data_IF_922669733165
#
_entry.id   IF_922669733165
#
_cell.length_a   1.000
_cell.length_b   1.000
_cell.length_c   1.000
_cell.angle_alpha   90.00
_cell.angle_beta   90.00
_cell.angle_gamma   90.00
#
_symmetry.space_group_name_H-M   'P 1'
#
loop_
_entity.id
_entity.type
_entity.pdbx_description
1 polymer ?
#
# COMPACT_ATOMS: atom_id res chain seq x y z
N UNK A 1 -0.93 6.46 18.83
CA UNK A 1 -1.53 6.64 20.14
C UNK A 1 -2.82 6.52 20.10
N UNK A 2 -3.41 5.39 20.21
CA UNK A 2 -4.99 5.38 20.20
C UNK A 2 -5.63 4.54 21.33
N UNK A 3 -6.13 4.81 22.38
CA UNK A 3 -7.40 4.23 23.02
C UNK A 3 -6.99 3.05 23.81
N UNK A 4 -6.00 2.92 24.89
CA UNK A 4 -6.21 1.94 25.22
C UNK A 4 -7.08 2.71 26.83
N UNK A 5 -8.21 2.16 26.67
CA UNK A 5 -9.24 1.80 27.98
C UNK A 5 -8.63 1.45 28.83
N UNK A 6 -8.63 2.28 29.94
CA UNK A 6 -8.26 2.10 30.93
C UNK A 6 -8.79 0.85 31.57
N UNK A 7 -8.06 -0.38 31.56
CA UNK A 7 -8.57 -1.87 32.12
C UNK A 7 -7.70 -1.61 33.35
N UNK A 8 -8.34 -0.84 34.27
CA UNK A 8 -8.21 -0.96 35.97
C UNK A 8 -8.54 -2.35 35.81
N UNK A 9 -7.54 -2.46 36.12
CA UNK A 9 -7.39 -3.98 36.68
C UNK A 9 -7.32 -3.99 38.29
N UNK A 10 -8.36 -3.81 38.11
CA UNK A 10 -9.41 -4.22 39.58
C UNK A 10 -9.06 -5.51 39.34
N UNK A 11 -7.79 -6.27 40.16
CA UNK A 11 -7.51 -7.61 40.31
C UNK A 11 -8.11 -7.69 41.07
N UNK A 12 -9.35 -8.67 40.83
CA UNK A 12 -10.47 -9.25 42.00
C UNK A 12 -9.73 -10.28 42.27
N UNK A 13 -9.08 -10.66 42.83
CA UNK A 13 -8.03 -11.45 43.74
C UNK A 13 -9.57 -12.36 44.21
N UNK A 14 -10.68 -13.03 43.46
CA UNK A 14 -11.40 -13.70 43.70
C UNK A 14 -10.50 -15.18 44.48
N UNK A 15 -10.26 -14.89 45.74
CA UNK A 15 -10.32 -15.79 46.93
C UNK A 15 -11.25 -15.25 47.69
N UNK A 16 -12.65 -15.11 47.24
CA UNK A 16 -14.22 -14.83 48.47
C UNK A 16 -13.98 -16.43 48.42
N UNK A 17 -13.06 -16.66 48.95
CA UNK A 17 -13.81 -17.83 50.63
C UNK A 17 -14.28 -17.04 51.49
N UNK A 18 -15.61 -16.73 51.40
CA UNK A 18 -16.50 -16.54 52.51
C UNK A 18 -16.22 -18.16 53.12
N UNK A 19 -15.52 -18.12 54.01
CA UNK A 19 -15.83 -19.31 55.53
C UNK A 19 -16.63 -18.82 55.93
N UNK A 20 -17.91 -19.11 55.58
CA UNK A 20 -18.91 -19.30 56.16
C UNK A 20 -18.47 -20.07 57.22
N UNK A 21 -17.93 -19.49 58.29
CA UNK A 21 -18.37 -20.53 59.79
C UNK A 21 -19.63 -20.74 60.27
N UNK A 22 -19.86 -22.03 59.79
CA UNK A 22 -20.91 -22.58 59.74
C UNK A 22 -20.79 -22.44 61.20
N UNK A 23 -22.30 -21.29 61.40
CA UNK A 23 -23.23 -21.33 62.62
C UNK A 23 -24.07 -22.61 62.59
N UNK A 24 -23.85 -23.44 61.64
CA UNK A 24 -24.60 -25.17 62.15
C UNK A 24 -23.73 -26.23 62.66
N UNK A 25 -21.92 -25.66 63.66
CA UNK A 25 -21.93 -25.99 64.55
C UNK A 25 -22.38 -26.15 65.74
N UNK A 26 -23.24 -25.40 66.09
CA UNK A 26 -24.02 -24.77 67.40
C UNK A 26 -25.12 -25.83 67.72
N UNK A 27 -25.56 -26.82 66.26
CA UNK A 27 -26.85 -27.21 66.18
C UNK A 27 -27.09 -28.79 66.82
N UNK A 28 -25.83 -29.52 66.93
CA UNK A 28 -25.88 -30.87 67.28
C UNK A 28 -24.72 -30.97 67.99
N UNK A 29 -24.63 -30.41 69.74
CA UNK A 29 -24.47 -32.27 70.84
C UNK A 29 -25.29 -30.70 71.87
N UNK A 30 -25.99 -31.88 73.30
CA UNK A 30 -26.57 -31.49 73.84
C UNK A 30 -26.21 -31.87 75.00
N UNK A 31 -24.62 -31.12 75.11
CA UNK A 31 -23.81 -30.93 76.07
C UNK A 31 -23.17 -30.13 76.42
N UNK A 32 -23.07 -29.01 77.43
CA UNK A 32 -22.39 -27.77 77.11
C UNK A 32 -21.06 -28.21 77.69
N UNK A 33 -20.15 -28.26 76.17
CA UNK A 33 -18.75 -27.50 76.23
C UNK A 33 -18.38 -26.86 77.31
N UNK A 34 -17.23 -27.93 78.11
CA UNK A 34 -16.32 -27.21 78.95
C UNK A 34 -16.11 -26.10 78.90
N UNK A 35 -15.52 -24.79 80.25
CA UNK A 35 -14.89 -24.06 79.42
C UNK A 35 -13.45 -24.02 79.40
N UNK A 36 -12.86 -25.01 79.43
CA UNK A 36 -11.66 -25.46 79.30
C UNK A 36 -11.65 -25.67 77.15
N UNK A 37 -12.28 -26.55 76.70
CA UNK A 37 -13.09 -26.66 75.34
C UNK A 37 -13.23 -25.12 74.83
N UNK A 38 -13.80 -24.28 75.41
CA UNK A 38 -13.98 -23.36 75.06
C UNK A 38 -12.98 -22.46 74.36
N UNK A 39 -12.10 -22.73 75.83
CA UNK A 39 -11.27 -21.52 75.50
C UNK A 39 -10.07 -22.23 74.71
N UNK A 40 -10.04 -23.60 74.16
CA UNK A 40 -8.85 -23.90 73.56
C UNK A 40 -9.61 -23.05 71.77
N UNK A 41 -11.13 -23.31 71.38
CA UNK A 41 -11.90 -22.98 70.46
C UNK A 41 -11.46 -21.93 69.61
N UNK A 42 -11.63 -20.49 70.80
CA UNK A 42 -11.35 -19.48 70.83
C UNK A 42 -9.81 -19.06 70.54
N UNK A 43 -8.39 -20.15 71.02
CA UNK A 43 -7.16 -20.21 70.55
C UNK A 43 -7.33 -20.56 68.93
N UNK A 44 -7.72 -21.36 69.17
CA UNK A 44 -7.73 -22.19 67.34
C UNK A 44 -8.18 -21.43 66.38
N UNK A 45 -9.23 -20.70 66.68
CA UNK A 45 -9.97 -19.37 65.68
C UNK A 45 -9.05 -18.16 65.68
N UNK A 46 -8.71 -17.98 66.80
CA UNK A 46 -7.96 -16.95 67.04
C UNK A 46 -6.76 -16.85 65.94
N UNK A 47 -5.87 -18.34 66.05
CA UNK A 47 -5.02 -18.76 65.26
C UNK A 47 -4.97 -18.52 63.89
N UNK A 48 -5.85 -19.16 63.05
CA UNK A 48 -6.62 -19.17 62.01
C UNK A 48 -6.98 -17.80 61.82
N UNK A 49 -7.73 -17.26 62.06
CA UNK A 49 -7.33 -15.41 61.36
C UNK A 49 -6.50 -15.10 61.48
N UNK A 50 -5.16 -15.23 62.19
CA UNK A 50 -3.87 -14.59 62.31
C UNK A 50 -3.03 -15.05 60.77
N UNK A 51 -3.59 -16.21 60.64
CA UNK A 51 -2.79 -17.08 59.34
C UNK A 51 -3.50 -16.79 58.10
N UNK A 52 -4.52 -16.23 58.20
CA UNK A 52 -5.50 -16.16 56.64
C UNK A 52 -5.47 -14.57 57.10
N UNK A 53 -4.75 -13.72 58.11
CA UNK A 53 -4.09 -11.99 57.86
C UNK A 53 -2.72 -11.98 57.03
N UNK A 54 -2.03 -13.19 57.77
CA UNK A 54 -0.76 -13.07 57.42
C UNK A 54 -0.71 -13.64 55.29
N UNK A 55 -1.38 -14.51 54.93
CA UNK A 55 -1.59 -14.76 54.06
C UNK A 55 -2.06 -13.72 52.71
N UNK A 56 -2.91 -13.06 53.42
CA UNK A 56 -3.68 -11.89 52.46
C UNK A 56 -2.27 -10.79 52.46
N UNK A 57 -1.61 -10.69 53.62
CA UNK A 57 -0.86 -9.96 53.63
C UNK A 57 0.24 -10.45 52.25
N UNK A 58 0.58 -11.45 52.61
CA UNK A 58 1.86 -12.20 51.15
C UNK A 58 0.71 -12.23 49.97
N UNK A 59 0.04 -12.13 49.98
CA UNK A 59 -0.96 -11.92 48.54
C UNK A 59 -0.91 -10.84 48.43
N UNK A 60 -1.07 -9.37 49.31
CA UNK A 60 -0.93 -8.10 49.02
C UNK A 60 0.26 -7.52 48.52
N UNK A 61 1.61 -8.10 49.35
CA UNK A 61 2.90 -8.01 48.75
C UNK A 61 3.01 -8.66 47.45
N UNK A 62 2.61 -9.81 47.05
CA UNK A 62 3.26 -10.35 45.91
C UNK A 62 2.05 -9.41 44.74
N UNK A 63 1.03 -8.77 45.02
CA UNK A 63 0.41 -8.36 44.31
C UNK A 63 1.04 -6.75 44.07
N UNK A 64 1.81 -6.33 45.09
CA UNK A 64 2.64 -5.06 44.39
C UNK A 64 3.77 -5.36 43.87
N UNK A 65 4.45 -6.34 44.34
CA UNK A 65 5.76 -6.88 43.47
C UNK A 65 5.90 -6.94 41.99
N UNK A 66 4.39 -7.41 41.51
CA UNK A 66 3.90 -7.94 40.41
C UNK A 66 3.55 -6.38 39.54
N UNK A 67 2.52 -5.38 40.11
CA UNK A 67 2.54 -4.21 39.88
C UNK A 67 3.93 -3.25 39.14
N UNK A 68 4.91 -3.78 40.32
CA UNK A 68 6.18 -3.13 40.33
C UNK A 68 6.73 -3.03 39.11
N UNK A 69 6.76 -4.90 38.88
CA UNK A 69 7.52 -5.12 37.79
C UNK A 69 6.48 -4.86 36.87
N UNK A 70 5.27 -4.74 36.44
CA UNK A 70 4.59 -4.06 35.37
C UNK A 70 5.31 -3.28 35.21
N UNK A 71 5.10 -2.24 35.54
CA UNK A 71 5.51 -0.37 35.84
C UNK A 71 7.07 -0.29 35.25
N UNK A 72 7.77 -1.13 35.94
CA UNK A 72 9.46 -1.25 35.12
C UNK A 72 9.23 -1.77 34.15
N UNK A 73 8.95 -2.84 33.32
CA UNK A 73 8.65 -3.31 32.11
C UNK A 73 8.07 -1.85 31.11
N UNK A 74 7.08 -1.32 31.39
CA UNK A 74 6.49 -0.38 30.99
C UNK A 74 7.56 0.94 30.53
N UNK A 75 8.27 1.08 31.74
CA UNK A 75 9.21 2.26 31.57
C UNK A 75 10.68 1.29 30.58
N UNK A 76 10.58 0.22 30.72
CA UNK A 76 11.62 -0.27 29.66
C UNK A 76 11.33 -0.29 27.98
N UNK A 77 10.07 -0.19 27.90
CA UNK A 77 9.12 -0.28 26.52
C UNK A 77 9.30 1.12 25.88
N UNK A 78 8.88 1.77 27.18
CA UNK A 78 8.84 3.76 26.85
C UNK A 78 10.01 4.31 26.04
N UNK A 79 11.29 3.84 26.85
CA UNK A 79 12.73 4.14 26.55
C UNK A 79 12.90 3.56 25.18
N UNK A 80 12.94 2.37 25.31
CA UNK A 80 13.56 1.53 23.59
C UNK A 80 12.46 2.31 22.94
N UNK A 81 11.35 2.37 23.19
CA UNK A 81 10.10 3.66 21.39
C UNK A 81 11.23 4.48 21.67
N UNK A 82 11.37 5.53 22.51
CA UNK A 82 12.18 6.61 22.41
C UNK A 82 13.56 6.38 21.36
N UNK A 83 14.83 5.64 21.73
CA UNK A 83 15.36 5.41 21.05
C UNK A 83 15.12 4.94 19.71
N UNK A 84 14.18 3.88 19.27
CA UNK A 84 13.64 3.76 18.32
C UNK A 84 12.97 5.43 17.25
N UNK A 85 12.50 6.16 17.53
CA UNK A 85 12.26 7.31 17.48
C UNK A 85 12.94 7.97 16.86
N UNK A 86 14.13 8.63 18.12
CA UNK A 86 15.49 9.29 17.76
C UNK A 86 16.30 8.69 16.68
N UNK A 87 16.55 7.22 16.05
CA UNK A 87 17.15 6.54 15.46
C UNK A 87 16.83 6.68 13.85
N UNK A 88 14.90 6.83 13.77
CA UNK A 88 14.25 6.97 12.32
C UNK A 88 14.29 8.54 12.13
N UNK A 89 14.61 9.27 13.27
CA UNK A 89 14.38 10.94 12.86
C UNK A 89 13.12 10.92 13.26
N UNK A 90 12.23 11.04 13.49
CA UNK A 90 11.08 11.00 14.20
C UNK A 90 10.42 11.50 15.39
N UNK A 91 9.72 12.65 15.58
CA UNK A 91 9.47 12.80 16.89
C UNK A 91 8.59 12.38 18.04
N UNK A 92 7.52 11.51 17.47
CA UNK A 92 6.92 10.99 17.82
C UNK A 92 6.20 10.01 17.52
N UNK A 93 5.62 9.04 18.01
CA UNK A 93 4.58 7.79 17.14
C UNK A 93 3.48 8.46 16.19
N UNK A 94 2.83 9.56 16.31
CA UNK A 94 2.18 10.14 15.19
C UNK A 94 3.02 10.01 13.57
N UNK A 95 4.08 10.65 13.56
CA UNK A 95 4.80 10.75 12.37
C UNK A 95 5.06 9.04 12.09
N UNK A 96 5.55 8.17 12.64
CA UNK A 96 5.41 6.70 12.11
C UNK A 96 3.62 6.30 11.50
N UNK A 97 3.15 6.52 12.24
CA UNK A 97 1.50 6.22 12.62
C UNK A 97 1.19 6.83 10.67
N UNK A 98 1.49 7.94 10.61
CA UNK A 98 1.54 8.74 9.40
C UNK A 98 2.11 7.87 8.44
N UNK A 99 2.94 7.49 8.11
CA UNK A 99 3.84 6.74 7.44
C UNK A 99 3.47 5.31 7.28
N UNK A 100 3.15 4.96 8.23
CA UNK A 100 2.07 3.62 7.76
C UNK A 100 1.02 3.58 7.18
N UNK A 101 0.49 4.59 7.69
CA UNK A 101 -0.85 5.21 6.95
C UNK A 101 -0.86 5.49 5.54
N UNK A 102 0.07 6.18 5.17
CA UNK A 102 0.80 5.92 3.63
C UNK A 102 1.21 4.68 2.75
N UNK A 103 1.92 4.30 3.14
CA UNK A 103 2.27 2.65 3.00
C UNK A 103 0.80 2.33 2.99
N UNK A 104 -0.12 2.05 3.43
CA UNK A 104 -1.54 1.38 3.62
C UNK A 104 -2.51 1.90 2.59
N UNK A 105 -2.29 3.26 2.29
CA UNK A 105 -2.91 4.21 1.29
C UNK A 105 -2.32 3.62 -0.13
N UNK A 106 -1.23 3.64 -0.86
CA UNK A 106 -0.34 3.27 -1.56
C UNK A 106 -0.64 1.75 -1.83
N UNK A 107 -0.95 0.94 -0.91
CA UNK A 107 -1.37 -0.06 -1.02
C UNK A 107 -2.36 -0.04 -2.08
N UNK A 108 -3.45 0.33 -0.94
CA UNK A 108 -4.74 -0.02 -1.66
C UNK A 108 -4.84 1.45 -2.62
N UNK A 109 -4.40 1.62 -3.19
CA UNK A 109 -4.34 2.09 -5.30
C UNK A 109 -3.77 0.95 -5.72
N UNK A 110 -2.70 0.54 -5.20
CA UNK A 110 -1.84 -0.21 -6.35
C UNK A 110 -3.00 -2.03 -6.08
N UNK A 111 -3.87 -1.90 -4.97
CA UNK A 111 -4.35 -3.68 -5.38
C UNK A 111 -5.75 -2.54 -6.06
N UNK A 112 -6.02 -1.49 -5.95
CA UNK A 112 -7.28 -1.03 -7.17
C UNK A 112 -6.79 -1.28 -8.29
N UNK A 113 -5.93 -0.53 -9.04
CA UNK A 113 -5.08 -0.78 -10.39
C UNK A 113 -5.03 -2.57 -10.86
N UNK A 114 -4.58 -3.33 -9.68
CA UNK A 114 -4.39 -4.48 -10.01
C UNK A 114 -5.84 -5.23 -10.31
N UNK A 115 -7.24 -5.06 -9.62
CA UNK A 115 -8.63 -4.90 -10.20
C UNK A 115 -8.74 -4.72 -11.62
N UNK A 116 -7.87 -3.81 -12.07
CA UNK A 116 -8.70 -3.43 -13.49
C UNK A 116 -8.91 -4.71 -14.47
N UNK A 117 -9.55 -4.44 -15.47
CA UNK A 117 -8.83 -4.91 -16.78
C UNK A 117 -7.87 -4.05 -17.58
N UNK A 118 -7.33 -4.62 -18.39
CA UNK A 118 -6.26 -4.40 -18.86
C UNK A 118 -6.35 -3.05 -20.00
N UNK A 119 -7.96 -2.99 -20.70
CA UNK A 119 -7.89 -2.02 -20.96
C UNK A 119 -8.08 -0.39 -20.39
N UNK A 120 -8.63 -0.47 -19.15
CA UNK A 120 -8.45 0.44 -18.33
C UNK A 120 -7.50 0.71 -17.75
N UNK A 121 -6.54 0.03 -17.76
CA UNK A 121 -5.34 -0.07 -16.69
C UNK A 121 -4.41 1.27 -17.89
N UNK A 122 -4.56 1.27 -19.09
CA UNK A 122 -3.80 1.97 -19.56
C UNK A 122 -4.27 3.01 -19.63
N UNK A 123 -5.57 3.60 -19.30
CA UNK A 123 -5.68 5.17 -19.21
C UNK A 123 -5.58 5.56 -18.09
N UNK A 124 -4.71 4.22 -16.70
CA UNK A 124 -4.46 4.67 -15.42
C UNK A 124 -3.05 5.03 -15.33
N UNK A 125 -2.08 4.71 -16.34
CA UNK A 125 -1.05 4.71 -16.48
C UNK A 125 -0.17 6.46 -15.76
N UNK A 126 -0.64 7.24 -16.09
CA UNK A 126 -0.19 8.80 -15.25
C UNK A 126 -0.61 8.62 -13.62
N UNK A 127 -1.21 7.95 -13.51
CA UNK A 127 -1.72 7.56 -12.33
C UNK A 127 -0.74 6.45 -11.21
N UNK A 128 -0.49 5.46 -12.22
CA UNK A 128 0.56 4.16 -11.42
C UNK A 128 2.06 5.27 -11.50
N UNK A 129 2.21 5.91 -12.43
CA UNK A 129 3.42 6.43 -12.59
C UNK A 129 3.40 7.79 -11.51
N UNK A 130 2.72 8.31 -10.46
CA UNK A 130 2.49 9.28 -9.60
C UNK A 130 2.14 8.29 -8.70
N UNK A 131 1.72 7.33 -8.66
CA UNK A 131 2.20 6.01 -7.23
C UNK A 131 3.21 5.52 -7.30
N UNK A 132 4.23 5.44 -7.96
CA UNK A 132 5.60 5.14 -8.57
C UNK A 132 6.45 6.31 -7.75
N UNK A 133 6.03 7.38 -8.24
CA UNK A 133 6.91 8.37 -7.54
C UNK A 133 6.68 8.92 -5.92
N UNK A 134 5.52 8.52 -5.18
CA UNK A 134 4.93 8.69 -4.44
C UNK A 134 6.23 7.43 -3.16
N UNK A 135 6.05 6.18 -3.67
CA UNK A 135 6.86 4.97 -3.35
C UNK A 135 8.20 5.37 -3.24
N UNK A 136 8.90 6.41 -4.12
CA UNK A 136 10.36 6.80 -4.02
C UNK A 136 10.47 7.87 -2.98
N UNK A 137 9.85 8.24 -2.50
CA UNK A 137 9.55 9.23 -2.15
C UNK A 137 9.54 8.84 -1.01
N UNK A 138 8.62 7.79 -0.53
CA UNK A 138 8.63 6.70 1.01
C UNK A 138 9.65 6.07 1.29
N UNK A 139 10.53 5.96 0.07
CA UNK A 139 11.84 4.65 0.16
C UNK A 139 12.44 6.17 0.75
N UNK A 140 12.66 7.49 0.20
CA UNK A 140 13.89 7.99 0.82
C UNK A 140 13.50 8.13 2.93
N UNK A 141 12.61 8.00 3.22
CA UNK A 141 12.55 7.91 4.94
C UNK A 141 12.70 6.83 5.81
N UNK A 142 13.75 7.35 6.53
CA UNK A 142 14.42 6.26 7.45
C UNK A 142 13.42 5.49 8.34
N UNK A 143 12.39 5.95 8.07
CA UNK A 143 11.19 5.03 9.44
C UNK A 143 11.03 3.72 8.24
N UNK A 144 11.33 3.64 7.10
CA UNK A 144 11.39 2.12 6.48
C UNK A 144 11.64 1.36 6.76
N UNK A 145 12.88 1.41 7.30
CA UNK A 145 13.69 0.30 8.31
C UNK A 145 12.96 -0.32 9.25
N UNK A 146 12.01 0.11 9.95
CA UNK A 146 10.99 -0.53 10.77
C UNK A 146 10.73 -1.87 10.07
N UNK A 147 10.57 -2.87 10.77
CA UNK A 147 10.37 -4.61 10.47
C UNK A 147 8.61 -4.42 9.78
N UNK A 148 7.80 -3.74 10.26
CA UNK A 148 6.66 -3.61 9.85
C UNK A 148 6.56 -2.72 8.59
N UNK A 149 7.50 -1.65 8.68
CA UNK A 149 6.95 -0.65 7.00
C UNK A 149 8.03 -1.35 6.03
N UNK A 150 9.27 -1.85 6.20
CA UNK A 150 10.40 -2.73 5.68
C UNK A 150 9.53 -4.42 4.86
N UNK A 151 8.47 -4.69 5.28
CA UNK A 151 7.85 -5.87 5.24
C UNK A 151 6.70 -5.23 4.21
N UNK A 152 6.04 -3.81 4.58
CA UNK A 152 4.81 -3.64 3.83
C UNK A 152 5.08 -2.88 2.55
N UNK A 153 6.65 -2.51 2.54
CA UNK A 153 7.31 -1.88 1.46
C UNK A 153 7.86 -3.07 0.23
N UNK A 154 7.83 -4.29 0.80
CA UNK A 154 8.23 -5.48 0.01
C UNK A 154 6.93 -5.40 -0.70
N UNK A 155 5.78 -6.02 -0.16
CA UNK A 155 4.85 -6.33 -0.24
C UNK A 155 4.27 -5.14 -1.54
N UNK A 156 4.65 -4.01 -1.74
CA UNK A 156 4.12 -2.62 -2.22
C UNK A 156 4.90 -3.31 -3.60
N UNK A 157 5.92 -3.17 -3.24
CA UNK A 157 7.10 -3.25 -4.61
C UNK A 157 6.92 -4.53 -5.54
N UNK A 158 6.30 -5.50 -4.65
CA UNK A 158 5.35 -6.45 -5.59
C UNK A 158 4.48 -6.47 -6.42
N UNK A 159 3.53 -5.39 -6.03
CA UNK A 159 2.46 -5.40 -6.68
C UNK A 159 3.00 -4.37 -7.55
N UNK A 160 3.78 -3.37 -7.34
CA UNK A 160 4.29 -2.39 -8.50
C UNK A 160 4.53 -3.28 -9.58
N UNK A 161 5.69 -4.32 -9.68
CA UNK A 161 6.14 -5.03 -10.33
C UNK A 161 5.17 -6.15 -11.38
N UNK A 162 4.04 -6.57 -10.15
CA UNK A 162 2.59 -7.54 -11.29
C UNK A 162 1.95 -6.34 -12.20
N UNK A 163 2.01 -5.12 -11.98
CA UNK A 163 1.01 -4.37 -12.66
C UNK A 163 1.29 -3.41 -13.63
N UNK A 164 3.30 -3.54 -13.43
CA UNK A 164 3.89 -2.91 -14.90
C UNK A 164 4.28 -4.11 -15.67
N UNK A 165 4.11 -5.32 -15.28
CA UNK A 165 3.99 -6.81 -16.12
C UNK A 165 2.41 -6.76 -17.10
N UNK A 166 1.85 -6.14 -16.11
CA UNK A 166 0.38 -6.54 -17.01
C UNK A 166 0.00 -5.08 -18.05
N UNK A 167 0.59 -4.03 -17.57
CA UNK A 167 0.08 -2.72 -18.17
C UNK A 167 0.89 -2.91 -19.63
N UNK A 168 -0.53 -2.54 -20.74
CA UNK A 168 -0.12 -2.74 -22.01
C UNK A 168 0.17 -1.62 -22.30
N UNK A 169 1.31 -1.99 -23.60
CA UNK A 169 2.01 -1.02 -23.94
C UNK A 169 1.49 0.03 -24.93
N UNK A 170 0.14 -0.26 -25.41
CA UNK A 170 -0.80 0.57 -26.56
C UNK A 170 -2.47 -0.16 -26.39
N UNK A 171 -3.09 0.32 -26.08
CA UNK A 171 -4.77 0.24 -26.49
C UNK A 171 -5.33 0.11 -27.46
N UNK A 172 -5.93 -1.19 -27.86
CA UNK A 172 -6.60 -1.55 -29.46
C UNK A 172 -7.82 -1.15 -29.20
N UNK A 173 -8.68 -0.49 -30.25
CA UNK A 173 -10.13 -0.62 -30.58
C UNK A 173 -10.52 -1.54 -31.81
N UNK A 174 -11.27 -2.00 -32.14
CA UNK A 174 -11.47 -3.01 -33.27
C UNK A 174 -12.60 -2.01 -33.85
N UNK A 175 -12.53 -1.55 -34.75
CA UNK A 175 -13.26 -0.84 -35.94
C UNK A 175 -13.51 -2.14 -37.53
N UNK A 176 -15.15 -1.52 -37.38
CA UNK A 176 -15.29 -2.52 -38.50
C UNK A 176 -15.87 -1.22 -39.82
N UNK A 177 -14.82 -1.29 -40.81
CA UNK A 177 -15.06 -0.89 -41.77
C UNK A 177 -16.52 -0.61 -42.65
N UNK A 178 -16.60 0.53 -42.77
CA UNK A 178 -17.86 0.95 -43.50
C UNK A 178 -17.62 1.05 -44.66
N UNK A 179 -18.94 1.40 -45.72
CA UNK A 179 -18.73 1.57 -47.08
C UNK A 179 -18.26 2.76 -47.86
N UNK A 180 -17.40 3.27 -48.50
CA UNK A 180 -16.53 4.34 -48.56
C UNK A 180 -15.79 4.85 -47.62
N UNK A 181 -15.45 4.01 -46.49
CA UNK A 181 -14.48 3.85 -45.62
C UNK A 181 -12.70 3.76 -46.59
N UNK A 182 -11.65 4.95 -45.85
CA UNK A 182 -10.43 4.52 -46.27
C UNK A 182 -9.67 5.56 -44.73
N UNK A 183 -8.39 4.30 -44.59
CA UNK A 183 -7.74 4.85 -43.16
C UNK A 183 -7.30 6.32 -43.57
N UNK A 184 -7.07 7.10 -43.92
CA UNK A 184 -7.56 8.41 -44.00
C UNK A 184 -8.82 9.17 -43.01
N UNK A 185 -9.55 8.73 -43.47
CA UNK A 185 -11.32 9.38 -43.25
C UNK A 185 -11.69 8.55 -41.99
N UNK A 186 -11.08 7.06 -41.67
CA UNK A 186 -10.82 6.69 -40.21
C UNK A 186 -10.35 7.35 -39.44
N UNK A 187 -8.88 7.45 -39.94
CA UNK A 187 -8.26 8.38 -38.19
C UNK A 187 -9.07 9.84 -38.75
N UNK A 188 -9.03 10.60 -39.44
CA UNK A 188 -9.79 11.49 -39.48
C UNK A 188 -11.37 12.03 -38.29
N UNK A 189 -11.92 10.68 -37.95
CA UNK A 189 -13.11 10.58 -37.30
C UNK A 189 -12.93 11.44 -35.95
N UNK A 190 -13.47 11.78 -35.01
CA UNK A 190 -13.88 12.45 -33.78
C UNK A 190 -13.13 10.75 -32.70
N UNK A 191 -14.05 9.98 -33.30
CA UNK A 191 -14.14 9.06 -32.34
C UNK A 191 -13.02 7.96 -32.23
N UNK A 192 -11.83 8.22 -33.60
CA UNK A 192 -10.79 7.59 -33.70
C UNK A 192 -9.27 8.19 -32.66
N UNK A 193 -8.89 9.28 -33.71
CA UNK A 193 -7.78 10.38 -33.70
C UNK A 193 -7.95 11.46 -33.73
N UNK A 194 -9.21 11.96 -34.56
CA UNK A 194 -9.39 13.42 -34.79
C UNK A 194 -8.62 14.24 -35.45
N UNK A 195 -7.89 12.90 -36.20
CA UNK A 195 -6.62 13.63 -37.08
C UNK A 195 -6.27 12.38 -38.28
N UNK A 196 -6.51 13.21 -39.11
CA UNK A 196 -6.10 12.26 -40.45
C UNK A 196 -4.79 11.71 -40.67
N UNK A 197 -3.77 12.11 -40.36
CA UNK A 197 -2.66 12.33 -40.53
C UNK A 197 -1.49 11.00 -39.46
N UNK A 198 -2.69 10.40 -38.63
CA UNK A 198 -2.73 8.71 -37.94
C UNK A 198 -3.27 7.97 -38.59
N UNK A 199 -3.88 8.09 -40.14
CA UNK A 199 -3.70 6.98 -40.81
C UNK A 199 -2.71 5.56 -40.83
N UNK A 200 -1.66 6.19 -40.94
CA UNK A 200 -0.34 5.01 -41.21
C UNK A 200 -0.23 4.06 -40.10
N UNK A 201 -1.21 4.77 -38.86
CA UNK A 201 -0.88 3.81 -37.17
C UNK A 201 -1.99 2.42 -37.41
N UNK A 202 -3.03 2.89 -38.18
CA UNK A 202 -3.77 1.69 -38.74
C UNK A 202 -3.13 1.24 -39.80
N UNK A 203 -2.30 1.25 -40.81
CA UNK A 203 -1.90 0.53 -41.30
C UNK A 203 -0.93 -0.56 -41.22
N UNK A 204 -0.04 0.03 -39.96
CA UNK A 204 0.69 -0.38 -39.47
C UNK A 204 0.13 -1.32 -38.48
N UNK A 205 -0.51 -1.04 -38.08
CA UNK A 205 -1.13 -2.45 -36.80
C UNK A 205 -1.70 -3.87 -37.69
N UNK A 206 -2.28 -3.53 -39.00
CA UNK A 206 -3.20 -3.71 -39.61
C UNK A 206 -2.50 -4.54 -41.06
N UNK A 207 -1.34 -4.46 -41.02
CA UNK A 207 -0.01 -4.87 -42.20
C UNK A 207 -0.07 -6.64 -42.86
N UNK A 208 -0.67 -7.34 -41.90
CA UNK A 208 -0.67 -8.75 -41.96
C UNK A 208 -2.57 -8.91 -43.05
N UNK A 209 -3.35 -8.15 -42.34
CA UNK A 209 -4.66 -7.94 -43.44
C UNK A 209 -4.74 -7.02 -44.65
N UNK A 210 -4.03 -5.60 -44.19
CA UNK A 210 -3.92 -4.51 -45.53
C UNK A 210 -2.36 -4.79 -46.23
N UNK A 211 -2.62 -5.26 -47.66
CA UNK A 211 -1.08 -5.34 -48.33
C UNK A 211 -0.86 -4.04 -48.90
N UNK A 212 -2.15 -3.23 -49.27
CA UNK A 212 -1.89 -1.89 -50.07
C UNK A 212 -2.66 -0.81 -49.64
N UNK A 213 -2.06 0.09 -48.43
CA UNK A 213 -2.73 0.89 -47.33
C UNK A 213 -3.93 1.33 -48.41
N UNK A 214 -4.34 1.77 -49.49
CA UNK A 214 -5.35 2.31 -50.01
C UNK A 214 -6.48 1.48 -50.27
N UNK A 215 -6.03 -0.37 -50.14
CA UNK A 215 -7.38 -1.12 -50.28
C UNK A 215 -7.62 -1.62 -48.74
N UNK A 216 -9.11 -1.08 -48.55
CA UNK A 216 -9.40 -1.89 -47.22
C UNK A 216 -11.24 -1.70 -47.99
N UNK A 217 -12.06 -2.98 -47.50
CA UNK A 217 -13.04 -3.65 -48.08
C UNK A 217 -14.07 -3.33 -46.87
N UNK A 218 -15.30 -3.22 -47.00
CA UNK A 218 -16.30 -2.79 -45.86
C UNK A 218 -16.48 -4.84 -45.21
N UNK A 219 -17.06 -4.18 -43.78
CA UNK A 219 -16.89 -5.28 -43.03
C UNK A 219 -15.93 -6.18 -42.26
N UNK A 220 -14.60 -5.20 -43.13
CA UNK A 220 -13.35 -5.30 -42.23
C UNK A 220 -13.57 -5.20 -41.21
N UNK A 221 -12.80 -5.77 -39.85
CA UNK A 221 -12.20 -5.27 -38.79
C UNK A 221 -11.05 -4.92 -38.52
N UNK A 222 -10.80 -3.99 -38.42
CA UNK A 222 -9.74 -3.34 -38.26
C UNK A 222 -9.23 -3.51 -36.54
N UNK A 223 -7.94 -3.38 -36.10
CA UNK A 223 -7.12 -2.86 -34.95
C UNK A 223 -6.89 -1.72 -35.04
N UNK A 224 -7.27 -0.82 -34.09
CA UNK A 224 -6.97 0.70 -34.24
C UNK A 224 -6.22 0.80 -32.82
N UNK A 225 -5.01 1.33 -33.32
CA UNK A 225 -3.84 1.42 -31.71
C UNK A 225 -4.00 3.03 -31.50
N UNK A 226 -3.72 2.85 -30.33
CA UNK A 226 -4.58 4.40 -29.42
C UNK A 226 -3.23 4.27 -28.35
N UNK A 227 -2.05 5.69 -28.20
CA UNK A 227 -1.60 5.87 -27.47
C UNK A 227 -0.14 4.96 -27.93
N UNK A 228 0.94 5.05 -26.98
CA UNK A 228 2.65 4.80 -27.05
C UNK A 228 3.27 3.63 -26.18
N UNK A 229 4.05 2.85 -26.39
CA UNK A 229 4.94 2.59 -25.49
C UNK A 229 5.73 3.74 -24.38
N UNK A 230 5.83 2.78 -22.95
CA UNK A 230 6.92 4.08 -22.05
C UNK A 230 7.98 4.14 -22.28
N UNK A 231 8.36 5.52 -22.54
CA UNK A 231 9.80 5.99 -23.48
C UNK A 231 9.41 6.17 -24.85
N UNK A 232 8.51 6.18 -25.35
CA UNK A 232 7.91 6.71 -26.56
C UNK A 232 7.23 7.35 -27.09
N UNK A 233 7.70 8.51 -27.82
CA UNK A 233 6.50 9.62 -28.50
C UNK A 233 6.13 9.51 -29.69
N UNK A 234 4.49 9.89 -29.83
CA UNK A 234 3.92 9.86 -31.49
C UNK A 234 4.13 11.33 -32.15
N UNK A 235 4.89 11.16 -33.09
CA UNK A 235 5.09 12.45 -33.79
C UNK A 235 3.70 12.95 -34.43
N UNK A 236 3.53 13.90 -33.91
CA UNK A 236 2.00 14.62 -34.46
C UNK A 236 2.27 15.75 -35.78
N UNK A 237 1.67 16.11 -36.46
CA UNK A 237 1.78 17.77 -37.15
C UNK A 237 2.31 18.69 -36.73
N UNK A 238 3.91 18.99 -37.40
CA UNK A 238 4.60 20.13 -36.78
C UNK A 238 5.07 20.23 -35.87
N UNK A 239 5.57 18.27 -35.38
CA UNK A 239 6.96 18.21 -34.15
C UNK A 239 8.05 17.95 -34.92
N UNK A 240 9.12 18.61 -34.35
CA UNK A 240 10.78 18.45 -34.29
C UNK A 240 11.35 17.98 -33.79
N UNK A 241 12.05 17.62 -33.64
CA UNK A 241 13.23 16.53 -32.83
C UNK A 241 13.29 17.63 -31.50
N UNK A 242 13.20 18.86 -31.68
CA UNK A 242 13.49 20.08 -30.59
C UNK A 242 12.32 20.33 -29.50
N UNK A 243 11.08 20.34 -30.75
CA UNK A 243 10.07 20.07 -29.74
C UNK A 243 9.67 19.30 -28.97
N UNK A 244 10.01 17.90 -29.53
CA UNK A 244 9.64 17.14 -28.71
C UNK A 244 10.45 16.81 -27.39
N UNK A 245 12.16 17.42 -27.44
CA UNK A 245 12.78 17.86 -26.39
C UNK A 245 12.22 18.60 -24.80
N UNK A 246 11.66 19.59 -25.65
CA UNK A 246 11.21 20.79 -25.04
C UNK A 246 9.76 20.22 -24.69
N UNK A 247 8.71 19.11 -25.21
CA UNK A 247 7.55 19.22 -24.00
C UNK A 247 8.16 17.76 -23.55
N UNK A 248 8.96 16.98 -23.39
CA UNK A 248 9.13 15.78 -22.85
C UNK A 248 10.38 15.89 -21.45
N UNK A 249 11.86 16.48 -21.38
CA UNK A 249 12.66 16.78 -20.95
C UNK A 249 13.01 18.45 -20.34
N UNK A 250 11.71 18.99 -20.34
CA UNK A 250 11.67 20.01 -20.41
C UNK A 250 12.87 21.53 -21.27
N UNK A 251 13.25 20.88 -21.70
CA UNK A 251 15.19 21.42 -22.17
C UNK A 251 14.93 20.66 -23.96
N UNK A 252 14.85 21.88 -24.81
CA UNK A 252 14.70 21.68 -26.54
C UNK A 252 16.09 21.29 -27.08
N UNK A 253 16.99 21.61 -25.83
CA UNK A 253 18.83 21.31 -26.17
C UNK A 253 18.76 19.90 -26.25
N UNK A 254 17.36 19.27 -25.81
CA UNK A 254 18.13 17.60 -25.60
C UNK A 254 17.71 16.53 -26.51
N UNK A 255 17.23 17.22 -27.96
CA UNK A 255 16.97 16.44 -29.03
C UNK A 255 17.90 15.84 -29.74
N UNK A 256 19.48 15.65 -29.47
CA UNK A 256 20.39 14.75 -29.96
C UNK A 256 20.27 13.38 -29.40
N UNK A 257 19.70 13.12 -28.29
CA UNK A 257 19.50 12.08 -26.83
C UNK A 257 18.53 11.29 -27.87
N UNK A 258 17.35 11.88 -28.43
CA UNK A 258 15.72 11.35 -29.29
C UNK A 258 16.57 10.73 -30.44
N UNK A 259 17.14 12.00 -31.47
CA UNK A 259 17.67 11.53 -32.10
C UNK A 259 19.27 10.22 -32.65
N UNK A 260 20.03 10.17 -31.20
CA UNK A 260 20.72 8.94 -30.74
C UNK A 260 20.21 7.41 -30.89
N UNK A 261 19.34 7.39 -29.96
CA UNK A 261 17.99 6.42 -29.61
C UNK A 261 17.68 6.09 -30.76
N UNK A 262 17.32 6.88 -32.07
CA UNK A 262 16.38 6.75 -33.27
C UNK A 262 17.05 6.05 -33.84
N UNK A 263 18.23 6.28 -34.03
CA UNK A 263 19.10 6.23 -35.42
C UNK A 263 18.81 5.60 -36.41
N UNK A 264 18.45 4.19 -36.08
CA UNK A 264 18.24 3.17 -36.72
C UNK A 264 16.95 3.55 -37.71
N UNK A 265 16.08 4.41 -37.59
CA UNK A 265 14.69 4.95 -37.65
C UNK A 265 14.39 6.15 -38.18
N UNK A 266 15.58 7.01 -37.71
CA UNK A 266 15.38 8.45 -38.24
C UNK A 266 16.96 8.65 -38.92
N UNK A 267 17.22 8.73 -40.18
CA UNK A 267 18.77 9.21 -41.39
C UNK A 267 18.77 10.36 -40.89
N UNK A 268 17.81 11.20 -41.34
CA UNK A 268 18.25 12.99 -41.26
C UNK A 268 17.34 13.53 -39.81
N UNK A 269 17.80 14.07 -38.94
CA UNK A 269 17.58 14.51 -37.62
C UNK A 269 16.08 15.36 -37.76
N UNK A 270 16.49 16.07 -39.21
CA UNK A 270 15.28 17.20 -39.53
C UNK A 270 14.50 16.75 -40.17
N UNK A 271 13.90 15.37 -40.58
CA UNK A 271 13.21 14.41 -41.28
C UNK A 271 12.59 13.77 -40.41
N UNK A 272 11.56 14.05 -39.70
CA UNK A 272 10.25 12.96 -38.70
C UNK A 272 8.78 13.06 -39.76
N UNK A 273 8.27 12.18 -39.29
CA UNK A 273 6.80 12.08 -40.17
C UNK A 273 5.84 11.76 -39.43
N UNK A 274 4.80 12.43 -39.31
CA UNK A 274 3.38 12.23 -38.91
C UNK A 274 2.85 10.42 -38.65
N UNK A 275 2.75 10.76 -37.58
CA UNK A 275 2.54 9.15 -37.17
C UNK A 275 3.66 8.03 -36.57
N UNK A 276 4.53 8.81 -36.49
CA UNK A 276 6.04 8.11 -36.36
C UNK A 276 5.72 7.41 -34.97
N UNK A 277 6.46 6.63 -34.56
CA UNK A 277 6.61 6.53 -33.31
C UNK A 277 8.31 6.26 -33.00
N UNK A 278 8.59 7.13 -31.86
CA UNK A 278 10.32 7.22 -31.91
C UNK A 278 10.44 7.12 -29.96
N UNK A 279 10.96 6.52 -30.06
CA UNK A 279 11.91 5.73 -28.57
C UNK A 279 12.37 7.29 -28.05
N UNK A 280 12.00 7.66 -26.50
CA UNK A 280 12.29 8.89 -25.74
C UNK A 280 12.47 8.56 -24.92
N UNK A 281 14.54 8.17 -24.69
CA UNK A 281 14.92 7.70 -23.61
C UNK A 281 14.68 8.89 -22.22
N UNK A 282 14.62 8.46 -21.10
CA UNK A 282 14.80 8.58 -19.57
C UNK A 282 15.64 9.81 -19.88
N UNK A 283 15.42 11.32 -18.69
CA UNK A 283 15.97 12.46 -19.23
C UNK A 283 17.42 12.10 -17.97
#
# INVERSE_FOLDING_TARGET
MKNRTHIGFSLVCTALAIALVPLAAFAQSDDGMTYEEYEMQLASVQREIQETKQKVQECKDAGDKVAQQIAGVDAQIAGTMQEILDLVGCPDQACIDAYMAALDRVEGQLRALMNLPDADLFDQRDHFDAISEEIEGLKQNKIRHLPKASMMLKNIVQLVERIAARMPAKKIKDYTVLRNDNLWNIAKSEDIYDNAYLWPRIYVENRDKIRHPDLIYPDWVLQIPFGVDRGQHLVLQGHTLTSIAGIIYNDPAKWHRIYRANKSQIRDPNLIFPAQVIDVPEN
#
